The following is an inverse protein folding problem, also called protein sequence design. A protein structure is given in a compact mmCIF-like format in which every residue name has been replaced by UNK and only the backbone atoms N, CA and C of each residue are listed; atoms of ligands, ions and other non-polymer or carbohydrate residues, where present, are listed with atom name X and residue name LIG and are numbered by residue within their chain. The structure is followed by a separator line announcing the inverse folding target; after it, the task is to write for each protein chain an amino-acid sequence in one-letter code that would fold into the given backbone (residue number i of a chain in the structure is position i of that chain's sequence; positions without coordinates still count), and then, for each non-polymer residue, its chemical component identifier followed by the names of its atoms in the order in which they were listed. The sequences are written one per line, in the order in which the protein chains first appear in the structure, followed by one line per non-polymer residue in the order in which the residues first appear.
data_IF_814018983671
#
_entry.id   IF_814018983671
#
_cell.length_a   1.000
_cell.length_b   1.000
_cell.length_c   1.000
_cell.angle_alpha   90.00
_cell.angle_beta   90.00
_cell.angle_gamma   90.00
#
_symmetry.space_group_name_H-M   'P 1'
#
loop_
_entity.id
_entity.type
_entity.pdbx_description
1 polymer ?
#
# COMPACT_ATOMS: atom_id res chain seq x y z
N UNK A 1 4.09 -33.38 -7.57
CA UNK A 1 3.20 -33.19 -6.31
C UNK A 1 3.11 -31.22 -6.23
N UNK A 2 2.36 -31.07 -6.43
CA UNK A 2 1.82 -29.76 -6.72
C UNK A 2 2.71 -28.28 -5.39
N UNK A 3 3.85 -27.62 -6.10
CA UNK A 3 4.08 -26.55 -5.49
C UNK A 3 3.72 -25.63 -4.97
N UNK A 4 3.01 -25.50 -3.69
CA UNK A 4 2.02 -24.66 -2.86
C UNK A 4 2.79 -23.26 -2.67
N UNK A 5 2.65 -22.91 -3.87
CA UNK A 5 3.28 -21.26 -3.60
C UNK A 5 2.59 -20.36 -1.97
N UNK A 6 2.87 -20.43 -1.34
CA UNK A 6 1.94 -19.68 -0.59
C UNK A 6 2.40 -18.22 -1.22
N UNK A 7 1.32 -17.36 -1.58
CA UNK A 7 1.27 -16.38 -2.20
C UNK A 7 1.95 -15.07 -0.69
N UNK A 8 2.67 -13.98 -0.82
CA UNK A 8 3.37 -13.11 0.08
C UNK A 8 2.15 -12.10 0.03
N UNK A 9 2.04 -12.05 1.69
CA UNK A 9 0.70 -11.22 1.38
C UNK A 9 0.89 -9.86 2.27
N UNK A 10 0.83 -8.59 1.52
CA UNK A 10 0.38 -7.53 2.04
C UNK A 10 0.23 -7.29 2.99
N UNK A 11 0.75 -6.51 4.04
CA UNK A 11 -0.57 -5.68 5.56
C UNK A 11 -0.72 -4.64 5.34
N UNK A 12 -1.05 -3.62 5.87
CA UNK A 12 -1.78 -2.44 5.36
C UNK A 12 -2.32 -2.16 7.12
N UNK A 13 -2.07 -0.83 7.41
CA UNK A 13 -2.24 -0.78 9.02
C UNK A 13 -2.15 0.59 9.35
N UNK A 14 -3.54 1.18 9.93
CA UNK A 14 -4.48 0.62 10.11
C UNK A 14 -5.87 0.19 9.01
N UNK A 15 -6.69 -0.60 9.07
CA UNK A 15 -7.07 -0.76 7.80
C UNK A 15 -8.61 0.74 7.77
N UNK A 16 -8.47 1.37 8.76
CA UNK A 16 -9.58 2.09 8.53
C UNK A 16 -8.86 3.39 9.40
N UNK A 17 -8.93 4.77 8.72
CA UNK A 17 -8.79 6.06 9.40
C UNK A 17 -9.56 6.52 9.24
N UNK A 18 -9.57 7.75 10.91
CA UNK A 18 -10.20 8.84 10.88
C UNK A 18 -9.55 9.79 10.72
N UNK A 19 -9.69 10.57 9.80
CA UNK A 19 -8.91 12.02 9.34
C UNK A 19 -9.75 13.26 9.46
N UNK A 20 -9.03 14.03 9.79
CA UNK A 20 -9.52 15.60 9.90
C UNK A 20 -9.23 16.64 9.11
N UNK A 21 -9.79 17.67 8.81
CA UNK A 21 -9.37 18.15 7.71
C UNK A 21 -8.07 19.05 8.49
N UNK A 22 -6.40 19.11 7.82
CA UNK A 22 -5.31 19.46 8.59
C UNK A 22 -4.39 18.22 8.80
N UNK A 23 -5.02 17.53 9.98
CA UNK A 23 -4.39 16.30 9.94
C UNK A 23 -3.74 15.50 9.23
N UNK A 24 -2.64 14.54 9.83
CA UNK A 24 -2.02 13.65 8.78
C UNK A 24 -1.79 12.32 9.74
N UNK A 25 -2.40 11.16 8.97
CA UNK A 25 -1.92 10.03 9.79
C UNK A 25 -1.10 9.30 8.98
N UNK A 26 -0.23 8.26 9.84
CA UNK A 26 0.83 7.17 9.13
C UNK A 26 0.04 5.89 8.64
N UNK A 27 -0.12 5.55 7.46
CA UNK A 27 -0.59 4.01 7.20
C UNK A 27 0.74 3.04 7.16
N UNK A 28 0.76 1.93 7.57
CA UNK A 28 2.31 1.20 7.09
C UNK A 28 1.74 -0.53 6.40
N UNK A 29 2.82 -0.53 5.66
CA UNK A 29 2.48 -1.41 4.94
C UNK A 29 4.03 -2.38 5.09
N UNK A 30 3.73 -3.44 5.54
CA UNK A 30 4.69 -4.54 5.51
C UNK A 30 4.36 -6.10 5.24
N UNK A 31 5.47 -6.86 4.91
CA UNK A 31 5.04 -8.30 4.89
C UNK A 31 5.20 -9.29 5.83
N UNK A 32 4.86 -10.24 6.18
CA UNK A 32 4.86 -10.99 6.95
C UNK A 32 5.97 -12.13 6.35
N UNK A 33 6.16 -12.43 4.89
CA UNK A 33 6.59 -13.62 4.12
C UNK A 33 7.91 -12.64 3.91
N UNK A 34 9.64 -12.93 3.67
CA UNK A 34 10.36 -12.57 2.86
C UNK A 34 10.51 -12.37 1.54
N UNK A 35 10.50 -11.03 1.19
CA UNK A 35 10.39 -10.50 -0.60
C UNK A 35 11.35 -11.09 -1.32
N UNK A 36 11.24 -12.07 -2.69
CA UNK A 36 12.63 -12.53 -3.26
C UNK A 36 13.33 -11.12 -3.91
N UNK A 37 12.42 -10.41 -3.80
CA UNK A 37 13.01 -8.79 -4.58
C UNK A 37 12.05 -7.67 -4.24
N UNK A 38 13.05 -6.47 -4.13
CA UNK A 38 12.23 -6.01 -3.77
C UNK A 38 11.23 -4.69 -4.63
N UNK A 39 9.96 -4.52 -4.33
CA UNK A 39 8.92 -4.44 -5.16
C UNK A 39 8.61 -2.40 -5.01
N UNK A 40 8.17 -1.71 -5.98
CA UNK A 40 7.35 -0.70 -6.06
C UNK A 40 6.39 -0.72 -5.81
N UNK A 41 5.52 0.09 -4.63
CA UNK A 41 3.96 0.08 -4.33
C UNK A 41 3.93 1.38 -4.66
N UNK A 42 3.06 1.44 -5.88
CA UNK A 42 2.08 3.19 -6.21
C UNK A 42 0.75 3.29 -5.90
N UNK A 43 0.62 4.37 -5.08
CA UNK A 43 -0.71 4.37 -4.46
C UNK A 43 -1.49 5.28 -5.40
N UNK A 44 -2.58 5.09 -5.33
CA UNK A 44 -3.91 5.79 -6.47
C UNK A 44 -3.55 7.52 -5.44
N UNK A 45 -3.74 8.43 -6.87
CA UNK A 45 -4.21 9.39 -6.27
C UNK A 45 -5.54 9.35 -6.45
N UNK A 46 -5.92 10.62 -5.23
CA UNK A 46 -7.16 10.66 -5.24
C UNK A 46 -7.06 12.33 -4.72
N UNK A 47 -8.45 12.95 -5.21
CA UNK A 47 -8.63 14.25 -5.36
C UNK A 47 -9.12 14.42 -3.55
N UNK A 48 -9.64 13.73 -3.07
CA UNK A 48 -10.46 13.48 -1.69
C UNK A 48 -8.96 13.36 -0.46
N UNK A 49 -7.95 13.19 -1.20
CA UNK A 49 -6.55 12.61 0.32
C UNK A 49 -5.60 12.85 -0.89
N UNK A 50 -4.58 13.11 0.15
CA UNK A 50 -3.13 12.73 -0.54
C UNK A 50 -2.43 11.71 0.50
N UNK A 51 -1.83 10.82 -0.62
CA UNK A 51 -0.99 9.64 0.44
C UNK A 51 0.51 10.29 -0.30
N UNK A 52 1.47 10.37 1.07
CA UNK A 52 2.88 10.88 0.65
C UNK A 52 3.42 9.79 1.68
N UNK A 53 4.88 8.98 0.95
CA UNK A 53 5.23 9.16 -0.59
C UNK A 53 4.41 8.33 -2.10
N UNK A 54 4.28 8.94 -2.67
CA UNK A 54 2.95 8.30 -3.88
C UNK A 54 3.58 6.79 -3.99
N UNK A 55 4.79 6.79 -4.25
CA UNK A 55 5.69 5.39 -4.75
C UNK A 55 6.96 5.14 -3.84
N UNK A 56 7.20 4.03 -3.16
CA UNK A 56 7.73 3.77 -2.33
C UNK A 56 8.45 2.12 -2.39
N UNK A 57 9.46 2.17 -2.16
CA UNK A 57 10.06 0.57 -2.50
C UNK A 57 9.81 -0.37 -0.94
N UNK A 58 9.57 -1.62 -1.23
CA UNK A 58 9.19 -2.54 0.02
C UNK A 58 9.97 -3.68 -0.25
N UNK A 59 10.82 -3.85 0.78
CA UNK A 59 12.28 -4.92 0.37
C UNK A 59 12.41 -5.07 2.29
N UNK A 60 11.05 -6.40 2.36
CA UNK A 60 11.26 -6.30 4.02
C UNK A 60 11.25 -5.38 5.02
N UNK A 61 11.07 -4.41 4.85
CA UNK A 61 10.94 -3.40 6.02
C UNK A 61 9.19 -3.04 5.76
N UNK A 62 9.50 -2.46 7.33
CA UNK A 62 8.18 -2.04 6.99
C UNK A 62 8.27 -0.58 6.63
N UNK A 63 7.31 -0.14 5.56
CA UNK A 63 7.61 1.06 4.81
C UNK A 63 6.39 1.73 5.76
N UNK A 64 5.96 3.65 5.69
CA UNK A 64 4.97 4.07 5.75
C UNK A 64 4.38 5.60 4.61
N UNK A 65 3.34 5.43 4.66
CA UNK A 65 2.74 6.26 3.48
C UNK A 65 1.50 7.68 4.83
N UNK A 66 2.09 8.78 4.66
CA UNK A 66 1.49 9.89 5.77
C UNK A 66 0.26 9.91 4.50
N UNK A 67 -1.01 9.66 5.24
CA UNK A 67 -2.36 10.40 4.45
C UNK A 67 -2.66 11.48 5.21
N UNK A 68 -3.02 12.43 4.26
CA UNK A 68 -3.94 14.02 4.51
C UNK A 68 -5.12 14.08 3.49
N UNK A 69 -6.01 14.80 4.45
CA UNK A 69 -6.75 14.78 3.51
C UNK A 69 -6.87 16.57 2.83
N UNK A 70 -7.28 16.50 1.99
CA UNK A 70 -6.36 17.90 0.82
C UNK A 70 -7.85 18.48 0.14
N UNK A 71 -8.95 17.72 0.08
CA UNK A 71 -10.29 18.58 -0.65
C UNK A 71 -11.46 17.97 0.22
N UNK A 72 -12.67 19.49 -0.66
CA UNK A 72 -14.20 19.59 0.19
C UNK A 72 -14.74 18.16 0.25
N UNK A 73 -15.39 18.13 1.18
CA UNK A 73 -16.17 16.92 1.91
C UNK A 73 -15.79 15.58 0.98
N UNK A 74 -15.08 14.69 1.87
CA UNK A 74 -15.64 13.59 2.42
C UNK A 74 -16.57 13.21 3.08
N UNK A 75 -17.68 13.10 2.02
CA UNK A 75 -18.88 12.75 2.87
C UNK A 75 -19.32 11.53 3.71
N UNK A 76 -18.43 10.81 3.40
CA UNK A 76 -18.76 9.67 4.20
C UNK A 76 -17.36 8.49 3.88
N UNK A 77 -16.74 8.14 3.30
CA UNK A 77 -15.51 7.40 3.11
C UNK A 77 -14.76 7.83 1.96
N UNK A 78 -13.42 7.37 1.85
CA UNK A 78 -12.42 7.17 0.67
C UNK A 78 -11.94 5.95 1.12
N UNK A 79 -11.33 5.30 -0.22
CA UNK A 79 -10.24 4.42 -0.31
C UNK A 79 -8.62 4.29 -0.56
N UNK A 80 -7.99 4.70 0.03
CA UNK A 80 -6.59 4.37 0.00
C UNK A 80 -5.96 2.86 -0.87
N UNK A 81 -6.01 3.11 -2.32
CA UNK A 81 -5.58 2.12 -3.21
C UNK A 81 -4.66 2.08 -3.39
N UNK A 82 -4.03 0.65 -4.00
CA UNK A 82 -2.37 0.61 -4.68
C UNK A 82 -2.82 0.38 -5.97
N UNK A 83 -2.05 1.41 -7.04
CA UNK A 83 -2.99 1.57 -8.58
C UNK A 83 -1.79 0.60 -9.29
N UNK A 84 -0.76 0.36 -8.41
CA UNK A 84 0.28 -0.72 -9.08
C UNK A 84 1.43 -0.99 -8.07
N UNK A 85 2.11 -1.99 -8.61
CA UNK A 85 2.99 -2.55 -8.47
C UNK A 85 3.96 -3.09 -9.27
N UNK A 86 5.48 -2.69 -9.06
CA UNK A 86 6.64 -3.66 -10.10
C UNK A 86 7.69 -4.20 -9.02
N UNK A 87 7.96 -5.36 -9.58
CA UNK A 87 9.08 -5.37 -9.29
C UNK A 87 10.43 -4.80 -9.75
N UNK A 88 11.23 -4.87 -8.77
CA UNK A 88 12.70 -4.10 -9.46
C UNK A 88 13.61 -4.84 -10.10
N UNK A 89 13.03 -6.35 -9.88
CA UNK A 89 14.32 -7.12 -10.67
C UNK A 89 13.38 -8.15 -11.26
N UNK A 90 14.02 -8.74 -12.46
CA UNK A 90 12.67 -8.78 -14.07
C UNK A 90 12.59 -10.26 -13.67
N UNK A 91 12.17 -11.00 -12.43
CA UNK A 91 11.31 -12.42 -12.17
C UNK A 91 9.86 -11.95 -11.76
N UNK A 92 8.93 -11.81 -12.27
CA UNK A 92 7.88 -11.87 -11.82
C UNK A 92 6.68 -10.69 -11.79
N UNK A 93 5.53 -10.93 -11.94
CA UNK A 93 4.14 -9.90 -11.55
C UNK A 93 4.57 -9.65 -9.83
N UNK A 94 3.73 -8.49 -10.10
CA UNK A 94 3.49 -8.49 -8.56
C UNK A 94 3.59 -9.37 -7.25
N UNK A 95 4.12 -9.60 -6.15
CA UNK A 95 4.26 -10.95 -5.67
C UNK A 95 3.38 -11.17 -4.47
N UNK A 96 2.39 -10.15 -4.63
CA UNK A 96 1.09 -10.11 -3.74
C UNK A 96 -0.11 -10.54 -4.53
N UNK A 97 -1.19 -11.72 -3.55
CA UNK A 97 -1.70 -12.40 -4.50
C UNK A 97 -3.24 -11.38 -3.91
N UNK A 98 -3.87 -11.61 -5.26
CA UNK A 98 -5.09 -10.17 -4.75
C UNK A 98 -6.05 -11.14 -3.89
N UNK A 99 -5.78 -11.24 -2.68
CA UNK A 99 -7.46 -11.82 -1.69
C UNK A 99 -8.42 -10.87 -1.61
N UNK A 100 -9.19 -11.39 -2.39
CA UNK A 100 -10.63 -10.65 -1.71
C UNK A 100 -11.69 -11.22 -1.14
#
# INVERSE_FOLDING_TARGET
MIAMTTGISLHVQPQDIALTIGEDKSVQFYTTDDLPSAVDIILMRSDSFDGTPHIFQLDNQTRSAKVVVTGLQITSYSILEIEGCNSTNPIGKCPFEYVF
#
